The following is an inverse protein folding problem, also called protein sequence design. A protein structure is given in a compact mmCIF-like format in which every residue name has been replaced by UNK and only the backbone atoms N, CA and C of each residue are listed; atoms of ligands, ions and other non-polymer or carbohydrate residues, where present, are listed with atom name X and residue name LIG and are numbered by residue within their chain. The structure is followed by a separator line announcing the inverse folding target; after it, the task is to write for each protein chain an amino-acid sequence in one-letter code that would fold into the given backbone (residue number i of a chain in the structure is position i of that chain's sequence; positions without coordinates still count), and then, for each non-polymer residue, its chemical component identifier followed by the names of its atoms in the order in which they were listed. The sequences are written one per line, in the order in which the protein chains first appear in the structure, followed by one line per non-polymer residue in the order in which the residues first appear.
data_IF_484455289025
#
_entry.id   IF_484455289025
#
_cell.length_a   1.000
_cell.length_b   1.000
_cell.length_c   1.000
_cell.angle_alpha   90.00
_cell.angle_beta   90.00
_cell.angle_gamma   90.00
#
_symmetry.space_group_name_H-M   'P 1'
#
loop_
_entity.id
_entity.type
_entity.pdbx_description
1 polymer ?
#
# COMPACT_ATOMS: atom_id res chain seq x y z
N UNK A 1 -4.54 -8.68 11.43
CA UNK A 1 -5.55 -8.03 10.42
C UNK A 1 -5.29 -8.97 9.37
N UNK A 2 -6.49 -9.39 8.68
CA UNK A 2 -5.94 -10.22 7.31
C UNK A 2 -6.86 -10.02 5.89
N UNK A 3 -6.99 -8.50 5.86
CA UNK A 3 -7.58 -7.59 5.20
C UNK A 3 -7.16 -6.41 4.84
N UNK A 4 -6.32 -6.16 5.28
CA UNK A 4 -5.63 -4.72 5.76
C UNK A 4 -5.65 -4.20 4.71
N UNK A 5 -4.59 -4.89 3.17
CA UNK A 5 -4.53 -4.50 2.15
C UNK A 5 -5.78 -4.19 1.47
N UNK A 6 -6.73 -4.51 1.57
CA UNK A 6 -7.66 -4.98 0.62
C UNK A 6 -8.53 -3.68 0.77
N UNK A 7 -8.90 -3.49 1.86
CA UNK A 7 -9.66 -2.54 3.04
C UNK A 7 -9.22 -1.21 2.77
N UNK A 8 -7.74 -1.10 2.51
CA UNK A 8 -6.74 0.25 2.15
C UNK A 8 -7.09 0.67 0.97
N UNK A 9 -6.97 -0.36 0.05
CA UNK A 9 -7.31 -0.43 -1.55
C UNK A 9 -8.65 0.08 -2.37
N UNK A 10 -9.42 -0.29 -1.41
CA UNK A 10 -10.84 0.08 -1.35
C UNK A 10 -11.03 1.36 -0.67
N UNK A 11 -10.76 1.99 0.23
CA UNK A 11 -10.81 3.32 0.79
C UNK A 11 -10.10 4.00 0.02
N UNK A 12 -8.81 3.91 -0.56
CA UNK A 12 -7.90 4.72 -1.29
C UNK A 12 -8.90 5.35 -2.68
N UNK A 13 -9.41 4.07 -3.76
CA UNK A 13 -10.15 4.14 -4.57
C UNK A 13 -11.60 5.01 -4.58
N UNK A 14 -11.88 4.59 -3.01
CA UNK A 14 -13.20 5.77 -2.78
C UNK A 14 -13.35 7.13 -2.53
N UNK A 15 -11.95 7.20 -1.87
CA UNK A 15 -11.30 8.81 -1.59
C UNK A 15 -10.23 9.18 -2.02
N UNK A 16 -9.69 9.45 -3.46
CA UNK A 16 -8.85 9.38 -4.15
C UNK A 16 -7.81 10.76 -4.14
N UNK A 17 -8.85 11.46 -3.00
CA UNK A 17 -8.20 13.20 -2.85
C UNK A 17 -7.94 13.16 -1.12
N UNK A 18 -8.32 12.05 -0.50
CA UNK A 18 -8.39 12.07 0.93
C UNK A 18 -7.12 11.29 1.44
N UNK A 19 -6.89 9.64 0.89
CA UNK A 19 -5.56 9.38 1.24
C UNK A 19 -4.60 9.89 0.37
N UNK A 20 -3.63 9.92 1.22
CA UNK A 20 -2.01 10.90 0.69
C UNK A 20 -1.24 9.86 0.32
N UNK A 21 -1.47 8.80 1.08
CA UNK A 21 -0.60 7.36 0.85
C UNK A 21 -0.67 6.33 1.73
N UNK A 22 -0.21 5.03 1.67
CA UNK A 22 -0.86 4.19 2.32
C UNK A 22 0.76 3.12 2.18
N UNK A 23 0.90 2.77 3.45
CA UNK A 23 2.20 2.66 3.77
C UNK A 23 2.11 0.71 4.59
N UNK A 24 2.25 -0.42 3.95
CA UNK A 24 2.23 -1.62 4.42
C UNK A 24 3.77 -2.55 4.10
N UNK A 25 4.18 -2.91 5.92
CA UNK A 25 5.18 -3.51 6.50
C UNK A 25 4.80 -4.91 5.76
N UNK A 26 6.04 -5.18 4.80
CA UNK A 26 6.02 -6.53 4.94
C UNK A 26 7.18 -7.42 6.02
N UNK A 27 6.60 -7.92 6.66
CA UNK A 27 7.28 -8.72 7.70
C UNK A 27 7.73 -10.37 7.38
N UNK A 28 7.69 -10.16 6.00
CA UNK A 28 8.19 -11.48 5.39
C UNK A 28 7.84 -13.04 5.93
N UNK A 29 7.28 -14.37 5.06
CA UNK A 29 6.86 -14.79 5.97
C UNK A 29 5.82 -15.44 4.69
N UNK A 30 4.69 -14.73 4.25
CA UNK A 30 3.55 -14.86 3.67
C UNK A 30 4.06 -14.94 2.30
N UNK A 31 3.57 -16.62 1.88
CA UNK A 31 3.78 -16.36 0.35
C UNK A 31 2.27 -16.22 -0.38
N UNK A 32 3.24 -15.03 -1.88
CA UNK A 32 2.05 -14.43 -2.49
C UNK A 32 1.74 -13.55 -1.91
N UNK A 33 2.09 -12.88 -1.07
CA UNK A 33 2.45 -11.65 -0.63
C UNK A 33 2.34 -10.33 -1.71
N UNK A 34 3.51 -10.38 -2.47
CA UNK A 34 3.43 -9.27 -3.73
C UNK A 34 2.14 -9.54 -4.97
N UNK A 35 1.07 -10.50 -4.96
CA UNK A 35 0.39 -11.10 -5.58
C UNK A 35 -0.97 -10.58 -4.89
N UNK A 36 -1.48 -10.67 -3.78
CA UNK A 36 -2.21 -10.14 -2.62
C UNK A 36 -2.20 -8.73 -3.08
N UNK A 37 -1.02 -8.00 -2.43
CA UNK A 37 -1.06 -6.23 -2.77
C UNK A 37 -1.34 -6.00 -4.01
N UNK A 38 -0.51 -6.35 -5.56
CA UNK A 38 -0.85 -5.93 -6.59
C UNK A 38 -2.91 -5.97 -6.67
N UNK A 39 -3.22 -7.27 -6.07
CA UNK A 39 -4.82 -7.52 -6.53
C UNK A 39 -5.65 -6.25 -5.34
N UNK A 40 -4.99 -6.30 -4.42
CA UNK A 40 -5.80 -5.26 -3.36
C UNK A 40 -5.43 -3.69 -4.04
N UNK A 41 -4.71 -3.24 -4.54
CA UNK A 41 -3.88 -1.59 -5.22
C UNK A 41 -4.71 -1.98 -6.34
N UNK A 42 -5.07 -2.91 -7.15
CA UNK A 42 -5.62 -2.31 -8.37
C UNK A 42 -6.29 -1.33 -8.62
N UNK A 43 -6.02 -0.62 -9.53
CA UNK A 43 -6.96 0.90 -9.91
C UNK A 43 -6.49 1.75 -8.75
N UNK A 44 -5.52 1.82 -7.87
CA UNK A 44 -4.95 2.87 -7.07
C UNK A 44 -3.93 3.08 -7.75
N UNK A 45 -3.45 4.67 -7.76
CA UNK A 45 -1.99 4.94 -8.58
C UNK A 45 -1.42 4.43 -7.50
N UNK A 46 0.24 4.17 -8.46
CA UNK A 46 1.46 3.39 -7.88
C UNK A 46 2.12 4.38 -7.07
N UNK A 47 2.55 5.63 -7.14
CA UNK A 47 2.32 6.78 -6.51
C UNK A 47 1.96 7.26 -5.24
N UNK A 48 0.58 5.93 -4.62
CA UNK A 48 0.36 6.01 -3.92
C UNK A 48 0.14 5.57 -2.97
N UNK A 49 1.07 4.04 -3.14
CA UNK A 49 1.09 3.03 -2.07
C UNK A 49 2.52 2.21 -2.01
N UNK A 50 2.97 1.92 -0.80
CA UNK A 50 4.50 1.18 -1.38
C UNK A 50 4.24 0.59 0.23
N UNK A 51 4.69 -1.30 -0.42
CA UNK A 51 5.05 -2.20 0.04
C UNK A 51 6.70 -2.22 0.74
N UNK A 52 7.10 -1.97 2.02
CA UNK A 52 8.24 -1.98 2.30
C UNK A 52 8.79 -2.99 3.65
N UNK A 53 10.01 -3.23 3.50
CA UNK A 53 10.39 -4.27 4.58
C UNK A 53 11.60 -3.18 5.68
N UNK A 54 12.38 -2.42 4.77
CA UNK A 54 13.09 -2.17 5.69
C UNK A 54 12.44 -0.58 5.81
N UNK A 55 12.59 0.64 7.32
CA UNK A 55 12.26 1.58 7.13
C UNK A 55 12.95 2.37 6.33
N UNK A 56 14.43 2.38 5.96
CA UNK A 56 15.09 3.07 4.57
C UNK A 56 14.24 3.23 3.24
N UNK A 57 13.35 2.54 3.11
CA UNK A 57 12.92 2.32 1.55
C UNK A 57 11.92 3.19 1.99
N UNK A 58 10.99 3.66 2.86
CA UNK A 58 9.60 5.38 3.53
C UNK A 58 10.38 5.76 2.61
N UNK A 59 11.44 7.04 2.32
CA UNK A 59 12.11 7.80 2.13
C UNK A 59 11.91 8.57 0.40
N UNK A 60 10.79 7.19 -0.33
CA UNK A 60 10.40 7.99 -1.36
C UNK A 60 9.17 8.13 -1.58
N UNK A 61 8.28 7.58 -0.83
CA UNK A 61 6.87 8.26 -1.15
C UNK A 61 6.89 9.95 -1.43
N UNK A 62 6.22 10.26 -2.29
CA UNK A 62 6.24 11.83 -2.19
C UNK A 62 5.00 12.01 -1.36
N UNK A 63 4.90 11.86 -0.01
CA UNK A 63 3.73 12.54 0.99
C UNK A 63 4.13 14.06 0.63
N UNK A 64 3.17 14.97 -0.09
CA UNK A 64 3.74 16.22 -0.66
C UNK A 64 3.13 17.10 0.93
N UNK A 65 4.29 17.47 1.20
CA UNK A 65 4.61 18.57 2.19
C UNK A 65 3.07 19.86 1.54
#
# INVERSE_FOLDING_TARGET
GERDPEIYGAVARRFPRQIVGILIRDVGGEAGFDARLAAAFAGVPADRWLAFRDPAEIGWLPLRR
#
